data_IF_279057724451
#
_entry.id   IF_279057724451
#
_cell.length_a   1.000
_cell.length_b   1.000
_cell.length_c   1.000
_cell.angle_alpha   90.00
_cell.angle_beta   90.00
_cell.angle_gamma   90.00
#
_symmetry.space_group_name_H-M   'P 1'
#
loop_
_entity.id
_entity.type
_entity.pdbx_description
1 polymer ?
2 polymer ?
3 polymer ?
#
loop_
_entity_poly.entity_id
_entity_poly.type
_entity_poly.pdbx_seq_one_letter_code
_entity_poly.pdbx_strand_id
2 'polydeoxyribonucleotide' '(DG)(DA)(DG)(DG)(DC)(DC)(DC)(DC)(DC)(DC)(DC)(DA)(DT)(DA)(DA)(DT)(DC)' ?
3 'polydeoxyribonucleotide' '(DA)(DT)(DT)(DA)(DT)(DG)(DG)(DG)(DG)(DG)(DG)(DG)(DC)(DC)(DT)(DC)(DT)' ?
#
# COMPACT_ATOMS: atom_id res chain seq x y z
N UNK A 51 -22.24 -2.94 9.76
CA UNK A 51 -22.06 -1.83 10.69
C UNK A 51 -20.79 -1.06 10.32
N UNK A 52 -19.83 -1.78 9.75
CA UNK A 52 -18.50 -1.27 9.49
C UNK A 52 -18.19 -1.35 8.00
N UNK A 53 -17.76 -0.23 7.42
CA UNK A 53 -17.39 -0.23 6.01
C UNK A 53 -16.15 -1.08 5.81
N UNK A 54 -16.29 -2.15 5.06
CA UNK A 54 -15.20 -3.09 4.95
C UNK A 54 -14.72 -3.32 3.53
N UNK A 55 -15.49 -2.95 2.54
CA UNK A 55 -15.15 -3.21 1.16
C UNK A 55 -15.06 -1.89 0.40
N UNK A 56 -14.57 -2.03 -0.81
CA UNK A 56 -14.43 -0.94 -1.76
C UNK A 56 -14.63 -1.54 -3.13
N UNK A 57 -15.26 -0.80 -4.03
CA UNK A 57 -15.48 -1.29 -5.37
C UNK A 57 -14.35 -0.83 -6.28
N UNK A 58 -13.78 -1.76 -7.02
CA UNK A 58 -12.63 -1.48 -7.86
C UNK A 58 -12.92 -1.98 -9.26
N UNK A 59 -11.98 -1.65 -10.16
CA UNK A 59 -12.06 -2.06 -11.55
C UNK A 59 -12.21 -3.55 -11.71
N UNK A 60 -11.80 -4.35 -10.74
CA UNK A 60 -11.88 -5.81 -10.84
C UNK A 60 -12.77 -6.39 -9.75
N UNK A 61 -13.73 -5.62 -9.25
CA UNK A 61 -14.76 -6.12 -8.38
C UNK A 61 -14.65 -5.53 -6.99
N UNK A 62 -15.32 -6.18 -6.05
CA UNK A 62 -15.20 -5.75 -4.68
C UNK A 62 -13.89 -6.19 -4.06
N UNK A 63 -13.34 -5.37 -3.21
CA UNK A 63 -12.06 -5.67 -2.62
C UNK A 63 -12.04 -5.14 -1.21
N UNK A 64 -11.38 -5.83 -0.31
CA UNK A 64 -11.35 -5.43 1.10
C UNK A 64 -10.41 -4.33 1.45
N UNK A 65 -10.84 -3.54 2.39
CA UNK A 65 -10.01 -2.43 2.83
C UNK A 65 -8.92 -2.88 3.80
N UNK A 66 -9.01 -4.10 4.31
CA UNK A 66 -8.03 -4.65 5.26
C UNK A 66 -7.19 -5.66 4.48
N UNK A 67 -5.94 -5.28 4.16
CA UNK A 67 -5.07 -6.10 3.31
C UNK A 67 -4.09 -6.85 4.20
N UNK A 68 -3.85 -8.10 3.86
CA UNK A 68 -2.85 -8.90 4.53
C UNK A 68 -1.49 -8.65 3.92
N UNK A 69 -0.45 -8.74 4.75
CA UNK A 69 0.92 -8.58 4.32
C UNK A 69 1.72 -9.82 4.66
N UNK A 70 2.58 -10.23 3.75
CA UNK A 70 3.56 -11.24 4.08
C UNK A 70 4.40 -10.78 5.27
N UNK A 71 4.92 -11.75 6.03
CA UNK A 71 5.73 -11.42 7.20
C UNK A 71 6.89 -10.49 6.84
N UNK A 72 7.60 -10.78 5.73
CA UNK A 72 8.68 -9.90 5.32
C UNK A 72 8.15 -8.51 5.01
N UNK A 73 7.09 -8.43 4.21
CA UNK A 73 6.60 -7.12 3.80
C UNK A 73 6.14 -6.29 5.00
N UNK A 74 5.51 -6.93 5.99
CA UNK A 74 5.11 -6.18 7.17
C UNK A 74 6.32 -5.52 7.82
N UNK A 75 7.43 -6.26 7.92
CA UNK A 75 8.63 -5.69 8.52
C UNK A 75 9.00 -4.39 7.82
N UNK A 76 9.09 -4.43 6.48
CA UNK A 76 9.50 -3.25 5.73
C UNK A 76 8.48 -2.12 5.88
N UNK A 77 7.20 -2.42 5.70
CA UNK A 77 6.20 -1.36 5.73
C UNK A 77 6.13 -0.70 7.09
N UNK A 78 6.11 -1.50 8.16
CA UNK A 78 6.05 -0.93 9.50
C UNK A 78 7.27 -0.10 9.78
N UNK A 79 8.42 -0.52 9.25
CA UNK A 79 9.60 0.31 9.29
C UNK A 79 9.32 1.65 8.64
N UNK A 80 8.62 1.65 7.52
CA UNK A 80 8.35 2.92 6.87
C UNK A 80 7.39 3.74 7.71
N UNK A 81 6.38 3.11 8.29
CA UNK A 81 5.42 3.85 9.09
C UNK A 81 6.10 4.51 10.28
N UNK A 82 7.13 3.86 10.83
CA UNK A 82 7.85 4.44 11.97
C UNK A 82 8.60 5.71 11.58
N UNK A 83 9.26 5.71 10.43
CA UNK A 83 9.97 6.90 9.96
C UNK A 83 9.02 8.02 9.60
N UNK A 84 7.83 7.70 9.08
CA UNK A 84 6.93 8.78 8.71
C UNK A 84 6.17 9.30 9.91
N UNK A 85 6.06 8.52 10.98
CA UNK A 85 5.36 8.97 12.16
C UNK A 85 3.86 9.08 12.02
N UNK A 86 3.27 8.51 10.97
CA UNK A 86 1.85 8.66 10.75
C UNK A 86 1.03 7.79 11.73
N UNK A 87 -0.05 8.38 12.25
CA UNK A 87 -0.93 7.65 13.16
C UNK A 87 -1.49 6.40 12.52
N UNK A 88 -2.21 6.56 11.39
CA UNK A 88 -2.87 5.51 10.65
C UNK A 88 -2.08 5.11 9.41
N UNK A 89 -2.07 3.81 9.13
CA UNK A 89 -1.31 3.30 7.98
C UNK A 89 -1.68 3.87 6.64
N UNK A 90 -2.95 4.23 6.38
CA UNK A 90 -3.28 4.73 5.05
C UNK A 90 -2.42 5.93 4.67
N UNK A 91 -2.07 6.76 5.66
CA UNK A 91 -1.24 7.91 5.34
C UNK A 91 0.13 7.48 4.85
N UNK A 92 0.66 6.39 5.40
CA UNK A 92 1.91 5.84 4.88
C UNK A 92 1.74 5.33 3.45
N UNK A 93 0.67 4.54 3.21
CA UNK A 93 0.47 4.02 1.86
C UNK A 93 0.33 5.16 0.88
N UNK A 94 -0.38 6.22 1.28
CA UNK A 94 -0.48 7.39 0.42
C UNK A 94 0.90 7.87 0.04
N UNK A 95 1.77 8.00 1.05
CA UNK A 95 3.09 8.53 0.84
C UNK A 95 3.87 7.70 -0.16
N UNK A 96 3.90 6.38 0.04
CA UNK A 96 4.56 5.48 -0.90
C UNK A 96 4.06 5.71 -2.31
N UNK A 97 2.75 5.75 -2.48
CA UNK A 97 2.18 5.92 -3.81
C UNK A 97 2.68 7.22 -4.42
N UNK A 98 2.62 8.31 -3.65
CA UNK A 98 3.12 9.59 -4.14
C UNK A 98 4.62 9.54 -4.43
N UNK A 99 5.39 8.81 -3.62
CA UNK A 99 6.82 8.73 -3.90
C UNK A 99 7.08 7.94 -5.17
N UNK A 100 6.26 6.93 -5.45
CA UNK A 100 6.50 6.08 -6.60
C UNK A 100 5.82 6.60 -7.86
N UNK A 101 5.42 7.87 -7.86
CA UNK A 101 4.61 8.43 -8.93
C UNK A 101 5.21 8.16 -10.30
N UNK A 102 6.48 8.48 -10.49
CA UNK A 102 7.06 8.32 -11.82
C UNK A 102 7.14 6.85 -12.22
N UNK A 103 7.43 5.96 -11.26
CA UNK A 103 7.43 4.53 -11.59
C UNK A 103 6.04 4.07 -11.98
N UNK A 104 5.02 4.56 -11.28
CA UNK A 104 3.65 4.23 -11.64
C UNK A 104 3.28 4.84 -12.99
N UNK A 105 3.72 6.04 -13.25
CA UNK A 105 3.35 6.70 -14.49
C UNK A 105 3.96 6.04 -15.72
N UNK A 106 5.06 5.36 -15.58
CA UNK A 106 5.61 4.65 -16.70
C UNK A 106 4.98 3.30 -16.68
N UNK A 107 3.74 3.23 -16.25
CA UNK A 107 3.03 1.98 -16.13
C UNK A 107 3.78 0.94 -15.30
N UNK B 63 1.75 -12.94 13.39
CA UNK B 63 1.36 -14.09 12.60
C UNK B 63 0.45 -13.77 11.40
N UNK B 64 -0.64 -13.04 11.56
CA UNK B 64 -1.44 -12.67 10.42
C UNK B 64 -1.44 -11.20 10.40
N UNK B 65 -0.48 -10.66 9.71
CA UNK B 65 -0.34 -9.23 9.73
C UNK B 65 -1.08 -8.51 8.65
N UNK B 66 -1.89 -7.55 9.05
CA UNK B 66 -2.72 -6.86 8.13
C UNK B 66 -2.78 -5.40 8.39
N UNK B 67 -3.14 -4.67 7.40
CA UNK B 67 -3.26 -3.21 7.44
C UNK B 67 -4.69 -2.81 7.09
N UNK B 68 -5.24 -1.86 7.83
CA UNK B 68 -6.57 -1.35 7.56
C UNK B 68 -6.42 -0.07 6.75
N UNK B 69 -6.99 -0.05 5.55
CA UNK B 69 -6.93 1.10 4.68
C UNK B 69 -8.25 1.86 4.70
N UNK B 70 -8.16 3.17 4.45
CA UNK B 70 -9.32 4.00 4.21
C UNK B 70 -9.85 3.75 2.80
N UNK B 71 -11.14 4.07 2.59
CA UNK B 71 -11.71 3.80 1.28
C UNK B 71 -10.96 4.56 0.21
N UNK B 72 -10.66 5.82 0.45
CA UNK B 72 -9.89 6.60 -0.50
C UNK B 72 -8.55 5.92 -0.81
N UNK B 73 -7.79 5.57 0.22
CA UNK B 73 -6.48 4.96 -0.02
C UNK B 73 -6.61 3.58 -0.65
N UNK B 74 -7.58 2.76 -0.20
CA UNK B 74 -7.76 1.45 -0.80
C UNK B 74 -7.92 1.56 -2.30
N UNK B 75 -8.75 2.51 -2.75
CA UNK B 75 -9.03 2.61 -4.17
C UNK B 75 -7.75 2.95 -4.93
N UNK B 76 -7.01 3.94 -4.44
CA UNK B 76 -5.75 4.30 -5.11
C UNK B 76 -4.80 3.11 -5.11
N UNK B 77 -4.73 2.37 -4.00
CA UNK B 77 -3.77 1.29 -3.89
C UNK B 77 -4.14 0.12 -4.79
N UNK B 78 -5.41 -0.29 -4.78
CA UNK B 78 -5.79 -1.42 -5.63
C UNK B 78 -5.60 -1.08 -7.09
N UNK B 79 -5.74 0.20 -7.45
CA UNK B 79 -5.46 0.60 -8.82
C UNK B 79 -4.00 0.40 -9.16
N UNK B 80 -3.10 0.82 -8.27
CA UNK B 80 -1.68 0.56 -8.47
C UNK B 80 -1.44 -0.93 -8.60
N UNK B 81 -2.11 -1.73 -7.78
CA UNK B 81 -1.92 -3.17 -7.87
C UNK B 81 -2.40 -3.69 -9.22
N UNK B 82 -3.59 -3.25 -9.65
CA UNK B 82 -4.09 -3.68 -10.95
C UNK B 82 -3.16 -3.23 -12.06
N UNK B 83 -2.76 -1.95 -12.05
CA UNK B 83 -1.83 -1.48 -13.08
C UNK B 83 -0.50 -2.24 -13.05
N UNK B 84 -0.09 -2.76 -11.89
CA UNK B 84 1.10 -3.60 -11.86
C UNK B 84 0.79 -5.03 -12.27
N UNK B 85 -0.48 -5.41 -12.33
CA UNK B 85 -0.82 -6.78 -12.64
C UNK B 85 -0.27 -7.78 -11.65
N UNK B 86 -0.32 -7.46 -10.36
CA UNK B 86 0.10 -8.42 -9.35
C UNK B 86 -1.12 -9.11 -8.75
N UNK B 87 -0.95 -10.39 -8.42
CA UNK B 87 -2.01 -11.18 -7.79
C UNK B 87 -2.26 -10.72 -6.35
N UNK B 88 -1.23 -10.78 -5.51
CA UNK B 88 -1.33 -10.45 -4.10
C UNK B 88 -1.10 -8.97 -3.87
N UNK B 89 -1.90 -8.29 -3.03
CA UNK B 89 -1.54 -6.93 -2.61
C UNK B 89 -0.15 -6.83 -1.98
N UNK B 90 0.25 -7.84 -1.20
CA UNK B 90 1.53 -7.73 -0.49
C UNK B 90 2.67 -7.47 -1.46
N UNK B 91 2.58 -8.04 -2.67
CA UNK B 91 3.64 -7.84 -3.66
C UNK B 91 3.60 -6.43 -4.23
N UNK B 92 2.41 -5.84 -4.32
CA UNK B 92 2.36 -4.42 -4.68
C UNK B 92 2.99 -3.54 -3.61
N UNK B 93 2.80 -3.91 -2.32
CA UNK B 93 3.42 -3.11 -1.26
C UNK B 93 4.94 -3.26 -1.31
N UNK B 94 5.44 -4.46 -1.65
CA UNK B 94 6.87 -4.60 -1.88
C UNK B 94 7.35 -3.68 -2.99
N UNK B 95 6.56 -3.59 -4.07
CA UNK B 95 6.94 -2.79 -5.22
C UNK B 95 7.03 -1.30 -4.87
N UNK B 96 6.01 -0.77 -4.18
CA UNK B 96 6.04 0.64 -3.81
C UNK B 96 7.24 0.93 -2.91
N UNK B 97 7.53 0.04 -1.96
CA UNK B 97 8.64 0.28 -1.05
C UNK B 97 9.97 0.31 -1.81
N UNK B 98 10.20 -0.61 -2.73
CA UNK B 98 11.40 -0.61 -3.50
C UNK B 98 11.52 0.57 -4.42
N UNK B 99 10.44 1.10 -4.90
CA UNK B 99 10.54 2.17 -5.83
C UNK B 99 10.51 3.48 -5.14
N UNK B 100 10.78 3.49 -3.84
CA UNK B 100 10.76 4.72 -3.06
C UNK B 100 11.84 4.77 -2.02
N UNK B 101 12.83 3.92 -2.16
CA UNK B 101 13.91 3.85 -1.19
C UNK B 101 14.72 5.08 -1.09
N UNK B 102 14.75 5.83 -2.16
CA UNK B 102 15.58 6.98 -2.19
C UNK B 102 14.89 8.03 -1.37
N UNK B 103 13.59 8.00 -1.34
CA UNK B 103 12.85 8.92 -0.55
C UNK B 103 12.75 8.40 0.80
N UNK B 104 12.69 7.09 0.90
CA UNK B 104 12.63 6.60 2.27
C UNK B 104 13.95 6.88 2.97
N UNK B 105 15.05 6.50 2.33
CA UNK B 105 16.36 6.68 2.94
C UNK B 105 16.62 8.12 3.31
N UNK B 106 15.98 9.08 2.63
CA UNK B 106 16.22 10.47 2.96
C UNK B 106 15.38 10.96 4.14
N UNK B 107 14.53 10.13 4.72
CA UNK B 107 13.71 10.60 5.83
C UNK B 107 14.56 10.79 7.09
#
# INVERSE_FOLDING_TARGET
MGSSHHHHHHSSGLVPRGSHMGLKGYSVGEGGGEIVEVQGGHIIRATGRKDRHSKVFTSKGPRDRRVRLSAHTAIQFYDVQDRLGYDRPSKAVDWLIKKAKTAIDKL
MGSSHHHHHHSSGLVPRGSHMGLKGYSVGEGGGEIVEVQGGHIIRATGRKDRHSKVFTSKGPRDRRVRLSAHTAIQFYDVQDRLGYDRPSKAVDWLIKKAKTAIDKL
#
